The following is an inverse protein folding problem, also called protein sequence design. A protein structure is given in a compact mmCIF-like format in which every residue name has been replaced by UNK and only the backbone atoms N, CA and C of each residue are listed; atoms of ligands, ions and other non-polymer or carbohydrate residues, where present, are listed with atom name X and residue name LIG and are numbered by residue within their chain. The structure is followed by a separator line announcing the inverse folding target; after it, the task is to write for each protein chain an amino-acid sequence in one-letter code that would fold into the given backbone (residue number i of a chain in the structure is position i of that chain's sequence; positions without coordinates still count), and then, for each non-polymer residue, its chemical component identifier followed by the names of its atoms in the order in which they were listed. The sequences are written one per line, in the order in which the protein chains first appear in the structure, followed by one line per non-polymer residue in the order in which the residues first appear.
data_IF_272305148214
#
_entry.id   IF_272305148214
#
_cell.length_a   1.000
_cell.length_b   1.000
_cell.length_c   1.000
_cell.angle_alpha   90.00
_cell.angle_beta   90.00
_cell.angle_gamma   90.00
#
_symmetry.space_group_name_H-M   'P 1'
#
loop_
_entity.id
_entity.type
_entity.pdbx_description
1 polymer ?
#
# COMPACT_ATOMS: atom_id res chain seq x y z
N UNK A 1 7.37 -1.36 -22.90
CA UNK A 1 8.01 -0.35 -21.99
C UNK A 1 8.36 -0.65 -20.91
N UNK A 2 10.08 -0.76 -20.50
CA UNK A 2 11.05 -1.46 -19.87
C UNK A 2 11.06 -0.52 -18.39
N UNK A 3 10.04 -0.83 -17.67
CA UNK A 3 9.81 -0.30 -16.50
C UNK A 3 11.20 -0.77 -15.45
N UNK A 4 12.12 0.25 -15.36
CA UNK A 4 12.95 -0.01 -14.44
C UNK A 4 12.93 -0.40 -13.21
N UNK A 5 12.37 -1.42 -12.60
CA UNK A 5 12.73 -2.18 -11.28
C UNK A 5 13.58 -1.58 -10.16
N UNK A 6 13.23 0.18 -9.94
CA UNK A 6 13.96 0.81 -8.85
C UNK A 6 13.26 -0.30 -7.97
N UNK A 7 14.95 -0.46 -6.97
CA UNK A 7 14.56 -0.68 -5.15
C UNK A 7 13.89 0.08 -4.52
N UNK A 8 12.74 -0.74 -4.15
CA UNK A 8 12.13 0.16 -2.87
C UNK A 8 13.06 0.68 -2.33
N UNK A 9 12.72 2.23 -1.78
CA UNK A 9 13.42 2.55 -1.09
C UNK A 9 12.52 2.12 0.71
N UNK A 10 13.68 2.39 1.86
CA UNK A 10 14.11 1.93 2.85
C UNK A 10 12.59 2.57 3.68
N UNK A 11 11.94 3.58 3.17
CA UNK A 11 10.66 4.23 3.84
C UNK A 11 9.77 3.31 3.09
N UNK A 12 9.59 3.08 1.69
CA UNK A 12 8.53 2.32 1.28
C UNK A 12 8.30 0.78 1.84
N UNK A 13 9.33 0.35 2.28
CA UNK A 13 9.73 -0.97 2.27
C UNK A 13 9.09 -1.09 4.08
N UNK A 14 9.40 0.11 4.75
CA UNK A 14 8.88 0.07 6.25
C UNK A 14 7.13 0.30 6.21
N UNK A 15 6.82 1.13 4.84
CA UNK A 15 5.43 1.65 5.05
C UNK A 15 5.00 0.52 4.83
N UNK A 16 5.54 -0.44 3.57
CA UNK A 16 4.53 -1.54 3.21
C UNK A 16 4.72 -2.90 4.53
N UNK A 17 5.53 -2.91 5.44
CA UNK A 17 5.27 -3.77 6.22
C UNK A 17 4.75 -3.17 7.73
N UNK A 18 3.97 -2.07 7.83
CA UNK A 18 3.75 -1.68 8.59
C UNK A 18 2.17 -1.65 8.09
N UNK A 19 2.02 -1.42 6.98
CA UNK A 19 0.88 -1.56 6.52
C UNK A 19 0.25 -3.02 6.31
N UNK A 20 0.64 -4.03 6.16
CA UNK A 20 0.81 -5.36 6.31
C UNK A 20 0.68 -6.11 7.75
N UNK A 21 1.14 -5.01 8.77
CA UNK A 21 1.30 -5.57 10.71
C UNK A 21 -0.33 -5.04 10.66
N UNK A 22 -0.37 -3.81 10.42
CA UNK A 22 -2.13 -3.63 10.89
C UNK A 22 -2.93 -4.17 10.40
N UNK A 23 -2.82 -4.42 8.77
CA UNK A 23 -3.82 -5.13 8.22
C UNK A 23 -4.12 -6.72 9.29
N UNK A 24 -2.79 -7.24 9.48
CA UNK A 24 -3.20 -8.39 10.23
C UNK A 24 -3.82 -8.35 11.91
N UNK A 25 -3.07 -7.36 12.70
CA UNK A 25 -3.84 -7.07 13.63
C UNK A 25 -5.68 -6.72 13.66
N UNK A 26 -5.92 -5.77 12.38
CA UNK A 26 -7.61 -6.10 12.50
C UNK A 26 -8.22 -6.78 11.93
N UNK A 27 -7.05 -7.80 11.17
CA UNK A 27 -8.27 -9.39 11.10
C UNK A 27 -8.24 -9.79 12.12
N UNK A 28 -7.06 -10.25 12.96
CA UNK A 28 -7.30 -11.00 13.80
C UNK A 28 -8.05 -10.43 15.15
N UNK A 29 -8.51 -8.87 15.08
CA UNK A 29 -9.28 -8.09 16.05
C UNK A 29 -10.59 -8.56 15.43
N UNK A 30 -10.92 -9.35 14.38
CA UNK A 30 -12.60 -8.77 13.78
C UNK A 30 -13.42 -7.63 13.40
N UNK A 31 -11.97 -6.95 13.12
CA UNK A 31 -12.38 -5.52 12.65
C UNK A 31 -12.56 -4.96 11.43
N UNK A 32 -13.05 -6.27 11.07
CA UNK A 32 -12.46 -6.16 9.24
C UNK A 32 -12.07 -7.25 8.36
N UNK A 33 -11.70 -6.78 7.19
CA UNK A 33 -10.60 -7.53 6.45
C UNK A 33 -9.24 -7.24 6.55
N UNK A 34 -9.08 -5.61 7.09
CA UNK A 34 -8.04 -5.27 7.07
C UNK A 34 -7.81 -4.29 5.40
N UNK A 35 -7.91 -4.38 4.86
CA UNK A 35 -7.88 -4.40 3.70
C UNK A 35 -7.66 -2.61 3.29
N UNK A 36 -8.80 -1.69 4.27
CA UNK A 36 -8.18 -0.40 4.26
C UNK A 36 -6.95 -0.11 5.12
N UNK A 37 -7.62 -0.56 6.48
CA UNK A 37 -6.48 0.21 7.51
C UNK A 37 -5.16 -0.02 7.16
N UNK A 38 -4.62 -0.56 6.46
CA UNK A 38 -3.28 -1.31 5.92
C UNK A 38 -2.89 -0.32 5.08
N UNK A 39 -3.60 -0.33 4.22
CA UNK A 39 -3.75 0.67 3.41
C UNK A 39 -3.27 2.38 3.75
N UNK A 40 -4.20 2.46 4.76
CA UNK A 40 -3.87 4.21 5.43
C UNK A 40 -3.15 4.36 6.48
N UNK A 41 -2.49 3.33 6.91
CA UNK A 41 -1.25 3.07 7.91
C UNK A 41 0.08 3.24 6.59
N UNK A 42 0.53 2.67 5.65
CA UNK A 42 1.34 2.84 4.81
C UNK A 42 1.14 3.99 4.28
N UNK A 43 0.05 4.50 3.69
CA UNK A 43 0.25 6.35 2.83
C UNK A 43 0.45 6.98 4.10
N UNK A 44 -0.14 6.30 5.11
CA UNK A 44 0.56 7.61 6.58
C UNK A 44 2.01 7.86 6.75
N UNK A 45 2.73 6.19 6.47
CA UNK A 45 4.14 6.75 6.64
C UNK A 45 4.85 7.33 5.04
N UNK A 46 4.31 6.88 3.92
CA UNK A 46 4.85 7.22 2.74
C UNK A 46 3.94 7.26 1.92
N UNK A 47 3.50 8.35 1.69
CA UNK A 47 2.24 9.33 1.36
C UNK A 47 2.53 8.94 -0.83
N UNK A 48 3.42 8.76 -1.11
CA UNK A 48 3.64 8.65 -2.73
C UNK A 48 3.83 7.08 -2.93
N UNK A 49 3.53 6.08 -2.19
CA UNK A 49 4.01 4.76 -1.73
C UNK A 49 3.01 4.22 -2.97
N UNK A 50 2.28 4.36 -3.25
CA UNK A 50 0.79 3.87 -4.31
C UNK A 50 1.53 4.36 -5.32
N UNK A 51 1.88 5.58 -5.64
CA UNK A 51 2.48 5.91 -7.41
C UNK A 51 3.73 5.09 -7.26
N UNK A 52 4.90 4.69 -6.30
CA UNK A 52 6.06 4.30 -6.43
C UNK A 52 5.60 2.47 -6.50
N UNK A 53 4.61 1.87 -6.29
CA UNK A 53 4.48 0.77 -6.34
C UNK A 53 3.42 0.37 -7.57
N UNK A 54 2.91 1.79 -8.04
CA UNK A 54 1.77 1.21 -9.21
C UNK A 54 2.54 1.71 -10.70
N UNK A 55 3.76 2.42 -10.86
CA UNK A 55 4.67 2.82 -11.84
C UNK A 55 5.00 1.34 -13.27
N UNK A 56 4.54 0.16 -12.78
CA UNK A 56 4.67 -0.80 -13.68
C UNK A 56 3.13 -1.07 -14.42
N UNK A 57 2.12 -0.46 -13.62
CA UNK A 57 0.65 -0.61 -14.17
C UNK A 57 -0.14 0.31 -14.87
N UNK A 58 -1.04 -0.07 -15.48
CA UNK A 58 -1.89 0.81 -16.20
C UNK A 58 -3.09 0.80 -14.96
N UNK A 59 -2.85 1.76 -14.68
CA UNK A 59 -4.07 1.96 -13.45
C UNK A 59 -5.31 3.30 -14.21
N UNK A 60 -6.53 2.33 -14.39
CA UNK A 60 -7.90 3.74 -14.29
C UNK A 60 -8.36 3.69 -13.48
N UNK A 61 -8.90 4.41 -12.82
CA UNK A 61 -10.04 4.56 -11.59
C UNK A 61 -11.17 4.66 -11.88
N UNK A 62 -12.18 3.60 -11.71
CA UNK A 62 -13.21 4.04 -11.71
C UNK A 62 -13.77 4.26 -10.34
N UNK A 63 -15.07 5.00 -10.29
CA UNK A 63 -15.50 5.58 -8.92
C UNK A 63 -17.21 4.93 -9.08
N UNK A 64 -17.70 4.70 -8.15
CA UNK A 64 -19.17 5.25 -8.14
C UNK A 64 -19.83 6.09 -7.03
N UNK A 65 -20.94 6.77 -7.05
CA UNK A 65 -22.07 7.25 -6.10
C UNK A 65 -22.85 6.55 -5.20
#
# INVERSE_FOLDING_TARGET
MAGNTEPLSPRAKLAVTAGKAAAAVSRAAGRGSGSVIGGRVALKLDPDLLGRLAQHLDVILVSAT
#
